data_IF_372969266382
#
_entry.id   IF_372969266382
#
_cell.length_a   1.000
_cell.length_b   1.000
_cell.length_c   1.000
_cell.angle_alpha   90.00
_cell.angle_beta   90.00
_cell.angle_gamma   90.00
#
_symmetry.space_group_name_H-M   'P 1'
#
loop_
_entity.id
_entity.type
_entity.pdbx_description
1 polymer ?
#
# COMPACT_ATOMS: atom_id res chain seq x y z
N UNK A 1 25.75 -13.71 33.54
CA UNK A 1 25.06 -12.22 32.86
C UNK A 1 23.89 -12.46 33.21
N UNK A 2 23.06 -11.25 33.46
CA UNK A 2 21.54 -10.93 33.63
C UNK A 2 21.25 -11.04 32.60
N UNK A 3 19.99 -11.99 32.59
CA UNK A 3 19.03 -12.34 30.81
C UNK A 3 17.96 -11.29 31.69
N UNK A 4 18.30 -10.25 30.60
CA UNK A 4 17.00 -9.28 30.66
C UNK A 4 16.19 -9.34 29.39
N UNK A 5 15.12 -9.47 29.79
CA UNK A 5 13.74 -9.73 28.68
C UNK A 5 13.42 -8.32 28.30
N UNK A 6 13.68 -8.10 27.29
CA UNK A 6 12.49 -6.43 26.70
C UNK A 6 11.54 -6.96 25.82
N UNK A 7 10.69 -6.49 25.98
CA UNK A 7 9.26 -6.16 25.39
C UNK A 7 9.73 -5.87 23.80
N UNK A 8 8.44 -6.24 22.98
CA UNK A 8 9.10 -6.14 21.37
C UNK A 8 8.72 -4.19 21.20
N UNK A 9 8.48 -3.83 22.33
CA UNK A 9 8.69 -2.26 21.89
C UNK A 9 10.34 -1.86 21.68
N UNK A 10 10.70 -2.40 22.79
CA UNK A 10 12.22 -2.11 23.63
C UNK A 10 13.01 -2.84 22.82
N UNK A 11 12.56 -3.98 22.03
CA UNK A 11 13.80 -4.90 20.84
C UNK A 11 13.27 -4.24 19.95
N UNK A 12 12.61 -3.43 19.38
CA UNK A 12 12.43 -2.67 18.16
C UNK A 12 13.35 -1.27 17.98
N UNK A 13 13.76 -0.74 19.24
CA UNK A 13 14.54 0.11 19.50
C UNK A 13 16.10 0.13 19.84
N UNK A 14 16.02 -1.14 20.62
CA UNK A 14 17.40 -2.31 20.25
C UNK A 14 18.31 -2.48 19.14
N UNK A 15 17.05 -3.11 18.22
CA UNK A 15 17.66 -3.78 16.59
C UNK A 15 17.01 -2.56 15.76
N UNK A 16 16.46 -1.76 15.63
CA UNK A 16 15.62 -1.19 14.55
C UNK A 16 15.21 -1.60 13.67
N UNK A 17 14.21 -3.20 13.87
CA UNK A 17 13.75 -3.86 13.45
C UNK A 17 12.54 -4.03 13.25
N UNK A 18 11.74 -3.42 12.64
CA UNK A 18 10.25 -3.81 13.11
C UNK A 18 9.22 -4.14 13.61
N UNK A 19 8.32 -3.75 14.58
CA UNK A 19 8.25 -5.17 15.62
C UNK A 19 7.10 -6.06 15.01
N UNK A 20 6.90 -6.16 13.51
CA UNK A 20 5.56 -6.99 12.57
C UNK A 20 7.26 -8.17 12.38
N UNK A 21 8.43 -7.80 12.32
CA UNK A 21 9.28 -8.79 11.95
C UNK A 21 9.74 -9.37 13.07
N UNK A 22 9.55 -8.63 14.13
CA UNK A 22 10.22 -9.28 15.71
C UNK A 22 9.20 -10.66 16.37
N UNK A 23 7.94 -9.79 15.52
CA UNK A 23 6.91 -10.90 16.15
C UNK A 23 6.95 -12.03 15.37
N UNK A 24 7.03 -11.76 13.66
CA UNK A 24 7.43 -13.32 13.33
C UNK A 24 8.32 -14.29 13.39
N UNK A 25 9.35 -13.47 13.44
CA UNK A 25 10.86 -14.45 14.43
C UNK A 25 10.34 -14.83 15.70
N UNK A 26 9.83 -14.47 16.63
CA UNK A 26 9.45 -14.98 17.81
C UNK A 26 8.25 -16.39 17.24
N UNK A 27 7.44 -15.81 16.75
CA UNK A 27 6.40 -17.03 16.21
C UNK A 27 7.37 -18.54 15.38
N UNK A 28 8.12 -18.02 15.07
CA UNK A 28 9.14 -19.16 14.23
C UNK A 28 10.14 -19.94 15.03
N UNK A 29 10.44 -19.35 15.83
CA UNK A 29 11.45 -20.16 17.27
C UNK A 29 10.28 -20.85 17.78
N UNK A 30 8.93 -20.15 18.06
CA UNK A 30 7.91 -21.22 19.22
C UNK A 30 7.22 -21.82 18.58
N UNK A 31 7.20 -22.10 16.89
CA UNK A 31 6.54 -23.44 16.33
C UNK A 31 8.16 -24.15 15.71
N UNK A 32 9.07 -24.28 16.16
CA UNK A 32 9.76 -25.26 16.49
C UNK A 32 9.63 -25.04 17.45
N UNK A 33 9.26 -26.23 18.07
CA UNK A 33 9.55 -26.65 19.77
C UNK A 33 10.92 -27.28 20.40
N UNK A 34 11.57 -27.64 19.82
CA UNK A 34 13.05 -27.96 20.04
C UNK A 34 14.19 -26.98 19.64
N UNK A 35 13.94 -25.93 19.96
CA UNK A 35 15.09 -25.02 19.56
C UNK A 35 15.90 -24.52 20.67
N UNK A 36 16.71 -24.70 20.48
CA UNK A 36 18.01 -24.49 22.18
C UNK A 36 17.60 -22.83 22.20
N UNK A 37 16.74 -22.02 21.23
CA UNK A 37 16.60 -20.53 21.37
C UNK A 37 15.74 -20.37 22.05
N UNK A 38 14.55 -20.74 22.44
CA UNK A 38 13.33 -21.16 23.52
C UNK A 38 13.72 -20.60 24.60
N UNK A 39 14.50 -20.73 25.38
CA UNK A 39 14.98 -20.60 26.71
C UNK A 39 14.80 -18.98 26.78
N UNK A 40 15.08 -18.06 25.43
CA UNK A 40 15.53 -16.58 25.20
C UNK A 40 14.00 -15.95 24.86
N UNK A 41 12.68 -17.04 24.77
CA UNK A 41 11.90 -15.94 24.38
C UNK A 41 10.50 -16.44 25.83
N UNK A 42 10.14 -15.15 26.13
CA UNK A 42 8.26 -15.25 27.14
C UNK A 42 7.40 -14.63 26.53
N UNK A 43 6.11 -15.51 26.91
CA UNK A 43 6.08 -16.85 27.77
C UNK A 43 6.40 -18.19 27.17
N UNK A 44 6.35 -18.59 28.12
CA UNK A 44 7.02 -20.22 27.43
C UNK A 44 5.60 -20.94 26.45
N UNK A 45 5.35 -21.83 26.13
CA UNK A 45 4.64 -22.54 24.87
C UNK A 45 3.72 -23.39 25.76
N UNK A 46 3.78 -23.27 26.90
CA UNK A 46 2.95 -24.26 27.94
C UNK A 46 1.98 -22.64 28.54
N UNK A 47 2.62 -21.41 28.64
CA UNK A 47 2.26 -20.59 29.13
C UNK A 47 0.97 -20.23 28.16
N UNK A 48 1.56 -19.59 26.86
CA UNK A 48 1.32 -19.34 25.78
C UNK A 48 -0.10 -20.09 25.29
N UNK A 49 -0.19 -21.69 25.55
CA UNK A 49 -0.83 -22.53 25.09
C UNK A 49 -2.70 -22.18 26.11
N UNK A 50 -1.97 -21.91 27.43
CA UNK A 50 -2.78 -21.27 28.74
C UNK A 50 -3.49 -20.26 28.40
N UNK A 51 -2.86 -19.64 28.58
CA UNK A 51 -3.26 -17.92 28.22
C UNK A 51 -3.88 -17.70 26.81
N UNK A 52 -4.00 -18.52 25.59
CA UNK A 52 -4.75 -18.85 24.39
C UNK A 52 -6.00 -19.24 24.95
N UNK A 53 -6.13 -20.42 25.95
CA UNK A 53 -7.13 -21.27 26.39
C UNK A 53 -8.31 -20.41 27.26
N UNK A 54 -7.78 -19.46 27.83
CA UNK A 54 -8.38 -18.65 28.84
C UNK A 54 -8.33 -17.72 28.15
N UNK A 55 -8.47 -17.31 26.59
CA UNK A 55 -8.58 -15.74 26.00
C UNK A 55 -7.89 -14.52 26.30
N UNK A 56 -6.57 -14.47 27.10
CA UNK A 56 -6.12 -13.64 27.70
C UNK A 56 -5.39 -13.40 27.15
N UNK A 57 -5.04 -11.15 26.24
CA UNK A 57 -4.08 -10.99 26.34
C UNK A 57 -2.76 -11.40 26.20
N UNK A 58 -1.87 -11.83 25.48
CA UNK A 58 -0.25 -11.64 26.19
C UNK A 58 0.58 -10.71 24.88
N UNK A 59 1.83 -10.58 25.47
CA UNK A 59 2.80 -9.70 25.11
C UNK A 59 4.34 -10.67 24.67
N UNK A 60 4.82 -10.80 23.55
CA UNK A 60 6.05 -11.33 23.42
C UNK A 60 7.26 -10.43 24.55
N UNK A 61 7.85 -11.22 25.12
CA UNK A 61 9.40 -10.57 25.21
C UNK A 61 10.30 -11.72 24.64
N UNK A 62 11.68 -10.72 24.67
CA UNK A 62 12.49 -11.48 23.84
C UNK A 62 13.71 -11.18 24.50
N UNK A 63 14.96 -12.24 24.78
CA UNK A 63 15.83 -12.01 25.83
C UNK A 63 17.10 -10.93 24.80
N UNK A 64 18.06 -10.16 25.40
CA UNK A 64 18.85 -9.44 25.18
C UNK A 64 19.66 -10.27 24.31
N UNK A 65 19.97 -11.29 24.66
CA UNK A 65 21.36 -11.99 24.57
C UNK A 65 20.95 -12.79 23.04
N UNK A 66 19.87 -13.03 22.64
CA UNK A 66 19.12 -13.70 21.35
C UNK A 66 19.09 -12.23 20.13
N UNK A 67 18.64 -11.32 20.80
CA UNK A 67 18.70 -9.91 19.86
C UNK A 67 20.01 -9.87 19.50
N UNK A 68 21.22 -9.65 20.02
CA UNK A 68 22.81 -9.11 20.10
C UNK A 68 23.18 -10.38 19.09
N UNK A 69 22.96 -11.85 19.07
CA UNK A 69 23.10 -13.34 18.22
C UNK A 69 22.83 -12.67 16.82
N UNK A 70 21.72 -12.51 16.74
CA UNK A 70 21.07 -12.43 15.39
C UNK A 70 21.18 -11.38 14.76
N UNK A 71 21.40 -10.10 15.46
CA UNK A 71 20.77 -8.96 14.77
C UNK A 71 21.98 -7.84 14.66
N UNK A 72 23.06 -8.47 15.87
CA UNK A 72 24.74 -7.66 16.42
C UNK A 72 25.18 -7.47 14.75
N UNK A 73 25.69 -8.63 13.96
CA UNK A 73 26.31 -9.23 12.71
C UNK A 73 25.89 -7.64 11.78
N UNK A 74 24.34 -7.08 11.51
CA UNK A 74 24.36 -6.42 10.66
C UNK A 74 24.41 -4.77 11.15
N UNK A 75 24.41 -4.52 12.79
CA UNK A 75 24.74 -3.35 13.35
C UNK A 75 26.22 -3.01 13.14
N UNK A 76 27.22 -4.27 13.47
CA UNK A 76 28.73 -3.96 13.11
C UNK A 76 29.30 -3.30 11.63
N UNK A 77 28.35 -3.91 10.93
CA UNK A 77 28.90 -3.75 9.29
C UNK A 77 29.14 -2.22 9.05
N UNK A 78 29.42 -1.47 9.74
CA UNK A 78 29.55 -0.21 9.39
C UNK A 78 30.86 0.48 10.38
N UNK A 79 31.56 -0.25 10.77
CA UNK A 79 33.09 0.57 11.50
C UNK A 79 33.64 -0.97 10.79
N UNK A 80 34.79 0.02 9.73
CA UNK A 80 35.53 -0.84 9.04
C UNK A 80 37.06 -1.32 10.39
N UNK A 81 36.92 -2.17 10.14
CA UNK A 81 37.97 -3.95 11.03
C UNK A 81 39.29 -4.18 9.88
N UNK A 82 40.05 -3.73 9.31
CA UNK A 82 40.94 -4.14 8.65
C UNK A 82 41.41 -5.59 9.03
N UNK A 83 41.51 -6.94 8.18
CA UNK A 83 42.11 -7.80 8.29
C UNK A 83 42.67 -8.12 6.48
N UNK A 84 44.09 -8.33 6.42
CA UNK A 84 44.33 -7.83 5.01
C UNK A 84 44.63 -9.36 4.67
N UNK A 85 43.68 -10.24 4.94
CA UNK A 85 43.17 -11.54 3.78
C UNK A 85 42.32 -11.17 2.65
N UNK A 86 40.99 -9.81 2.85
CA UNK A 86 39.88 -9.63 1.93
C UNK A 86 40.43 -9.11 1.10
N UNK A 87 40.98 -9.09 -0.01
CA UNK A 87 41.50 -8.33 -0.94
C UNK A 87 40.95 -8.24 -2.17
N UNK A 88 40.72 -10.02 -2.62
CA UNK A 88 40.55 -10.76 -4.10
C UNK A 88 38.53 -10.87 -3.44
N UNK A 89 38.57 -11.22 -1.95
CA UNK A 89 37.20 -11.21 -1.33
C UNK A 89 36.17 -9.95 -1.72
N UNK A 90 37.29 -8.97 -1.75
CA UNK A 90 36.45 -7.23 -1.04
C UNK A 90 36.38 -7.07 -3.08
N UNK A 91 37.18 -7.66 -3.90
CA UNK A 91 36.94 -7.32 -5.25
C UNK A 91 35.98 -8.04 -6.08
N UNK A 92 35.58 -9.78 -5.52
CA UNK A 92 34.60 -10.06 -6.30
C UNK A 92 32.96 -9.73 -5.49
N UNK A 93 33.35 -9.43 -4.18
CA UNK A 93 32.09 -8.40 -3.92
C UNK A 93 31.79 -7.30 -4.29
N UNK A 94 32.40 -6.46 -4.72
CA UNK A 94 32.30 -5.42 -5.19
C UNK A 94 32.14 -5.57 -6.95
N UNK A 95 32.81 -7.05 -7.31
CA UNK A 95 32.16 -7.37 -8.74
C UNK A 95 31.00 -7.81 -9.16
N UNK A 96 30.22 -8.25 -8.10
CA UNK A 96 28.51 -9.14 -7.64
C UNK A 96 27.69 -7.33 -7.81
N UNK A 97 28.36 -6.81 -6.57
CA UNK A 97 27.50 -5.77 -6.43
C UNK A 97 27.26 -4.71 -7.88
N UNK A 98 28.34 -4.62 -8.33
CA UNK A 98 28.56 -3.81 -10.05
C UNK A 98 27.87 -4.88 -10.56
N UNK A 99 27.68 -5.62 -10.92
CA UNK A 99 26.68 -6.25 -12.11
C UNK A 99 25.44 -6.21 -11.48
N UNK A 100 24.72 -6.78 -10.22
CA UNK A 100 23.54 -6.50 -10.01
C UNK A 100 23.06 -4.66 -10.25
N UNK A 101 24.17 -3.50 -9.87
CA UNK A 101 23.72 -2.89 -10.27
C UNK A 101 23.28 -2.52 -11.48
N UNK A 102 24.01 -3.05 -12.72
CA UNK A 102 23.69 -2.92 -14.11
C UNK A 102 22.51 -3.47 -14.27
N UNK A 103 22.30 -5.19 -13.51
CA UNK A 103 21.22 -5.46 -13.79
C UNK A 103 19.70 -4.70 -13.71
N UNK A 104 20.14 -4.12 -12.11
CA UNK A 104 18.56 -3.50 -11.20
C UNK A 104 18.05 -2.11 -12.91
N UNK A 105 19.69 -1.54 -13.49
CA UNK A 105 19.71 -0.86 -13.95
C UNK A 105 18.67 -0.46 -15.22
N UNK A 106 19.42 -2.12 -15.81
CA UNK A 106 18.37 -2.53 -17.14
C UNK A 106 17.28 -3.17 -16.81
N UNK A 107 16.63 -3.58 -15.56
CA UNK A 107 15.17 -3.71 -15.40
C UNK A 107 14.93 -2.68 -15.11
N UNK A 108 15.17 -1.86 -14.26
CA UNK A 108 14.40 0.12 -14.25
C UNK A 108 14.23 0.80 -15.62
N UNK A 109 14.87 0.04 -16.72
CA UNK A 109 14.82 0.84 -18.28
C UNK A 109 13.77 0.08 -19.17
N UNK A 110 13.54 -1.17 -18.34
CA UNK A 110 13.12 -2.01 -19.06
C UNK A 110 11.23 -1.23 -18.83
N UNK A 111 11.26 -1.85 -17.18
CA UNK A 111 10.08 -1.27 -16.74
C UNK A 111 9.81 0.08 -17.17
N UNK A 112 10.55 1.43 -17.18
CA UNK A 112 10.12 2.55 -17.94
C UNK A 112 9.68 2.41 -19.51
N UNK A 113 10.37 1.70 -20.19
CA UNK A 113 9.64 1.40 -21.61
C UNK A 113 8.66 0.94 -21.29
N UNK A 114 7.61 -0.33 -21.05
CA UNK A 114 6.86 -0.49 -20.71
C UNK A 114 5.79 0.26 -20.22
N UNK A 115 6.41 1.11 -19.15
CA UNK A 115 5.62 2.21 -18.46
C UNK A 115 5.24 3.49 -20.07
N UNK A 116 6.01 3.64 -20.56
CA UNK A 116 5.90 4.50 -21.78
C UNK A 116 5.07 4.01 -22.95
N UNK A 117 5.21 2.57 -23.60
CA UNK A 117 4.38 2.31 -24.07
C UNK A 117 2.96 2.18 -23.46
N UNK A 118 2.15 1.50 -22.19
CA UNK A 118 1.06 1.61 -21.79
C UNK A 118 0.45 3.29 -21.44
N UNK A 119 1.50 4.05 -21.40
CA UNK A 119 0.87 5.77 -21.48
C UNK A 119 0.56 5.81 -22.90
N UNK A 120 1.38 5.60 -24.02
CA UNK A 120 1.26 5.97 -25.12
C UNK A 120 -0.33 5.31 -25.94
N UNK A 121 -0.67 3.75 -25.31
CA UNK A 121 -1.86 3.21 -25.79
C UNK A 121 -3.11 3.72 -25.16
N UNK A 122 -2.91 4.51 -23.78
CA UNK A 122 -4.05 5.50 -22.98
C UNK A 122 -4.13 6.58 -23.91
N UNK A 123 -3.05 7.63 -23.76
CA UNK A 123 -3.09 8.45 -24.65
C UNK A 123 -4.32 8.08 -25.96
N UNK A 124 -3.77 7.29 -26.73
CA UNK A 124 -4.69 6.70 -28.00
C UNK A 124 -5.57 6.61 -27.62
N UNK A 125 -6.02 5.61 -26.73
CA UNK A 125 -7.53 5.29 -26.50
C UNK A 125 -8.37 6.43 -26.13
N UNK A 126 -7.57 7.63 -24.90
CA UNK A 126 -8.31 8.73 -24.76
C UNK A 126 -8.67 9.03 -25.77
N UNK A 127 -7.86 9.53 -27.19
CA UNK A 127 -8.16 10.37 -28.19
C UNK A 127 -9.41 9.85 -29.05
N UNK A 128 -9.17 8.55 -29.04
CA UNK A 128 -10.31 7.45 -29.78
C UNK A 128 -11.64 7.63 -29.07
N UNK A 129 -11.62 7.69 -27.96
CA UNK A 129 -13.02 7.74 -27.14
C UNK A 129 -13.65 9.49 -27.25
N UNK A 130 -12.59 10.63 -27.32
CA UNK A 130 -13.26 11.43 -27.58
C UNK A 130 -13.59 12.00 -28.51
N UNK A 131 -13.48 11.35 -29.82
CA UNK A 131 -13.36 11.29 -31.19
C UNK A 131 -14.67 10.79 -31.40
N UNK A 132 -14.91 9.54 -30.53
CA UNK A 132 -16.41 9.37 -30.99
C UNK A 132 -17.03 9.48 -29.73
N UNK A 133 -16.80 10.46 -28.72
CA UNK A 133 -18.08 11.15 -28.12
C UNK A 133 -18.16 12.65 -28.64
N UNK A 134 -17.08 12.63 -29.56
CA UNK A 134 -17.49 14.14 -30.49
C UNK A 134 -18.71 13.75 -31.71
N UNK A 135 -17.94 12.50 -32.37
CA UNK A 135 -19.13 12.27 -33.42
C UNK A 135 -20.30 11.80 -32.58
N UNK A 136 -20.88 11.07 -31.43
CA UNK A 136 -22.41 10.83 -30.61
C UNK A 136 -22.46 12.17 -30.85
N UNK A 137 -22.36 13.17 -30.24
CA UNK A 137 -22.04 14.26 -29.69
C UNK A 137 -22.70 15.17 -30.97
N UNK A 138 -22.13 15.06 -32.10
CA UNK A 138 -22.57 15.96 -33.40
C UNK A 138 -23.89 15.03 -33.98
N UNK A 139 -24.14 13.97 -34.00
CA UNK A 139 -25.24 12.81 -34.35
C UNK A 139 -26.44 12.97 -33.22
N UNK A 140 -25.97 13.32 -32.14
CA UNK A 140 -27.49 13.75 -31.03
C UNK A 140 -28.44 14.37 -31.56
N UNK A 141 -27.65 15.80 -31.44
CA UNK A 141 -28.54 16.91 -31.95
C UNK A 141 -28.98 16.88 -34.15
N UNK A 142 -28.41 16.00 -34.66
CA UNK A 142 -28.61 15.71 -35.70
C UNK A 142 -30.50 15.15 -35.55
N UNK A 143 -30.28 14.14 -34.99
CA UNK A 143 -31.70 13.21 -35.11
C UNK A 143 -32.78 13.99 -33.98
N UNK A 144 -32.57 14.81 -33.15
CA UNK A 144 -33.31 15.41 -32.68
C UNK A 144 -33.94 16.85 -33.61
N UNK A 145 -33.30 17.22 -34.47
CA UNK A 145 -33.95 18.07 -35.79
C UNK A 145 -34.94 17.64 -36.71
N UNK A 146 -34.45 16.54 -37.30
CA UNK A 146 -35.19 16.14 -38.46
C UNK A 146 -36.58 15.30 -37.34
N UNK A 147 -37.03 15.11 -35.95
CA UNK A 147 -38.36 14.81 -35.52
C UNK A 147 -39.25 16.04 -35.82
N UNK A 148 -38.56 17.28 -35.61
CA UNK A 148 -38.92 18.62 -34.92
C UNK A 148 -39.80 19.39 -36.27
N UNK A 149 -39.14 18.43 -37.73
CA UNK A 149 -39.54 19.53 -38.77
C UNK A 149 -40.50 19.01 -39.13
N UNK A 150 -41.08 18.10 -38.79
CA UNK A 150 -42.44 17.29 -39.64
C UNK A 150 -43.91 17.30 -38.61
N UNK A 151 -43.74 18.34 -37.43
CA UNK A 151 -44.82 18.26 -36.55
C UNK A 151 -45.05 19.85 -36.78
N UNK A 152 -44.52 20.93 -37.39
CA UNK A 152 -44.38 21.90 -37.43
C UNK A 152 -45.77 22.54 -38.45
N UNK A 153 -45.95 21.64 -39.21
CA UNK A 153 -46.63 21.33 -40.51
C UNK A 153 -48.22 21.33 -39.39
N UNK A 154 -48.86 21.12 -38.81
CA UNK A 154 -49.98 20.10 -38.03
C UNK A 154 -50.28 21.33 -36.92
N UNK A 155 -49.26 22.50 -35.98
CA UNK A 155 -50.45 22.71 -35.16
C UNK A 155 -50.54 24.19 -35.08
N UNK A 156 -51.12 24.99 -36.48
CA UNK A 156 -51.75 26.11 -36.75
C UNK A 156 -53.11 26.22 -36.04
N UNK A 157 -53.84 25.85 -35.55
CA UNK A 157 -55.08 26.14 -34.74
C UNK A 157 -54.76 26.16 -33.34
N UNK A 158 -54.84 26.68 -32.53
CA UNK A 158 -55.31 27.27 -31.36
C UNK A 158 -54.69 28.24 -30.30
N UNK A 159 -54.88 29.09 -30.28
CA UNK A 159 -54.82 30.10 -29.40
C UNK A 159 -55.35 29.86 -28.26
N UNK A 160 -55.61 29.97 -26.68
CA UNK A 160 -54.84 30.96 -26.28
C UNK A 160 -55.00 31.03 -24.59
N UNK A 161 -54.34 31.82 -24.14
CA UNK A 161 -54.50 31.85 -22.77
C UNK A 161 -53.22 31.62 -21.55
N UNK A 162 -52.30 32.82 -20.90
CA UNK A 162 -52.31 33.17 -19.55
C UNK A 162 -51.74 32.63 -18.85
N UNK A 163 -50.72 32.59 -17.55
CA UNK A 163 -49.69 33.55 -17.05
C UNK A 163 -49.23 33.20 -15.94
N UNK A 164 -48.20 33.41 -15.82
CA UNK A 164 -47.04 33.64 -14.33
C UNK A 164 -47.15 32.15 -13.45
N UNK A 165 -45.59 31.33 -13.58
CA UNK A 165 -44.81 31.65 -12.48
C UNK A 165 -43.71 30.81 -12.94
N UNK A 166 -42.63 31.55 -12.59
CA UNK A 166 -40.97 31.29 -12.46
C UNK A 166 -40.89 30.32 -11.18
N UNK A 167 -39.88 29.07 -10.68
CA UNK A 167 -39.24 29.14 -9.22
C UNK A 167 -38.51 27.69 -10.27
N UNK A 168 -37.41 28.36 -10.38
CA UNK A 168 -35.74 27.20 -10.14
C UNK A 168 -36.22 26.23 -9.37
N UNK A 169 -36.21 25.02 -9.43
CA UNK A 169 -35.79 23.97 -8.31
C UNK A 169 -34.17 23.53 -8.58
N UNK A 170 -33.47 24.33 -8.08
CA UNK A 170 -32.11 23.98 -8.30
C UNK A 170 -31.92 23.01 -7.30
N UNK A 171 -32.67 21.87 -6.77
CA UNK A 171 -31.78 20.26 -5.74
C UNK A 171 -31.76 19.10 -6.24
N UNK A 172 -30.83 19.07 -6.91
CA UNK A 172 -30.30 17.71 -6.98
C UNK A 172 -28.78 17.60 -7.49
N UNK A 173 -27.50 18.95 -7.41
CA UNK A 173 -26.10 18.86 -7.53
C UNK A 173 -25.51 18.28 -6.31
N UNK A 174 -25.69 18.31 -4.78
CA UNK A 174 -25.02 17.58 -3.77
C UNK A 174 -25.24 16.71 -3.28
N UNK A 175 -25.77 15.53 -3.91
CA UNK A 175 -26.21 14.02 -3.40
C UNK A 175 -25.44 12.79 -4.13
N UNK A 176 -23.79 13.58 -4.85
CA UNK A 176 -22.99 11.95 -5.06
C UNK A 176 -21.69 12.47 -5.25
N UNK A 177 -21.27 13.09 -3.90
CA UNK A 177 -19.82 13.02 -4.15
C UNK A 177 -19.74 12.82 -2.45
N UNK A 178 -19.65 11.56 -1.83
CA UNK A 178 -18.82 11.24 -0.36
C UNK A 178 -19.05 9.20 -0.81
N UNK A 179 -17.81 8.51 -1.15
CA UNK A 179 -17.79 7.49 -1.10
C UNK A 179 -16.15 7.03 -0.82
N UNK A 180 -15.18 8.15 -0.97
CA UNK A 180 -14.08 7.39 -0.92
C UNK A 180 -13.03 9.22 0.19
N UNK A 181 -13.99 8.97 1.11
CA UNK A 181 -12.94 9.76 2.33
C UNK A 181 -13.89 9.32 3.66
N UNK A 182 -13.25 8.39 4.01
CA UNK A 182 -13.72 7.95 5.30
C UNK A 182 -12.72 8.50 6.23
N UNK A 183 -12.93 9.30 7.52
CA UNK A 183 -11.91 10.09 8.30
C UNK A 183 -11.64 9.22 9.08
N UNK A 184 -10.09 9.16 9.57
CA UNK A 184 -9.69 8.02 10.59
C UNK A 184 -9.54 8.47 11.62
N UNK A 185 -10.73 7.71 12.29
CA UNK A 185 -10.94 7.94 13.52
C UNK A 185 -9.57 7.67 15.11
N UNK A 186 -9.00 8.65 15.18
CA UNK A 186 -7.86 8.69 15.83
C UNK A 186 -8.21 8.60 17.06
N UNK A 187 -8.30 7.29 18.00
CA UNK A 187 -9.39 6.88 19.39
C UNK A 187 -8.10 7.64 20.15
N UNK A 188 -8.27 8.64 20.66
CA UNK A 188 -7.88 9.21 21.62
C UNK A 188 -8.45 9.15 23.54
N UNK A 189 -7.40 8.06 24.05
CA UNK A 189 -7.29 8.02 25.29
C UNK A 189 -7.11 9.00 26.04
N UNK A 190 -7.98 9.02 26.90
CA UNK A 190 -8.00 10.42 28.04
C UNK A 190 -8.37 9.68 29.26
N UNK A 191 -7.49 9.56 30.48
CA UNK A 191 -7.29 9.21 31.86
C UNK A 191 -7.84 8.02 32.21
#
# INVERSE_FOLDING_TARGET
MTQQFLTLTEAQEFTGRSRSTLRRFVEGIVKADDSPDRTFVQPTVNEVAKLKADNQPFSWKISTELLTREYRVEQEATAPKAESRGVADNDRLVSVLEKTVVVLQEELNEKNRQIAAFQERQREQNLLFKNLHEQLALVAPAAARQNESVVESASAASEEGTDVNHETNDESATKRRSMWTRPIQIFSWKD
#
